data_IF_269663580812
#
_entry.id   IF_269663580812
#
_cell.length_a   1.000
_cell.length_b   1.000
_cell.length_c   1.000
_cell.angle_alpha   90.00
_cell.angle_beta   90.00
_cell.angle_gamma   90.00
#
_symmetry.space_group_name_H-M   'P 1'
#
loop_
_entity.id
_entity.type
_entity.pdbx_description
1 polymer ?
#
# COMPACT_ATOMS: atom_id res chain seq x y z
N UNK A 1 17.62 -2.42 -17.70
CA UNK A 1 16.27 -3.46 -16.68
C UNK A 1 16.58 -4.85 -16.96
N UNK A 2 17.52 -5.33 -15.60
CA UNK A 2 17.62 -6.67 -15.55
C UNK A 2 16.01 -7.76 -15.43
N UNK A 3 16.05 -8.43 -16.65
CA UNK A 3 14.39 -8.61 -17.13
C UNK A 3 13.99 -9.68 -16.24
N UNK A 4 14.69 -10.31 -15.10
CA UNK A 4 14.73 -11.38 -14.24
C UNK A 4 13.95 -11.18 -12.84
N UNK A 5 13.61 -10.28 -12.59
CA UNK A 5 12.95 -10.02 -11.50
C UNK A 5 11.79 -9.53 -11.81
N UNK A 6 10.32 -9.91 -11.62
CA UNK A 6 8.92 -9.18 -11.63
C UNK A 6 8.73 -8.27 -10.23
N UNK A 7 8.51 -7.08 -11.18
CA UNK A 7 8.71 -5.99 -9.89
C UNK A 7 6.60 -5.22 -10.37
N UNK A 8 6.02 -5.23 -9.29
CA UNK A 8 4.72 -4.36 -9.69
C UNK A 8 4.49 -3.44 -8.49
N UNK A 9 3.44 -3.02 -9.27
CA UNK A 9 3.25 -1.66 -8.29
C UNK A 9 2.30 -1.66 -6.95
N UNK A 10 2.84 -1.05 -5.88
CA UNK A 10 2.91 -1.25 -4.19
C UNK A 10 1.49 -2.01 -4.22
N UNK A 11 1.07 -2.64 -3.41
CA UNK A 11 -0.38 -3.86 -3.13
C UNK A 11 0.19 -4.38 -2.07
N UNK A 12 -0.83 -4.94 -1.00
CA UNK A 12 -0.84 -5.25 0.00
C UNK A 12 -2.54 -6.58 0.00
N UNK A 13 -2.08 -8.09 0.54
CA UNK A 13 -3.58 -8.47 0.45
C UNK A 13 -2.84 -8.72 2.23
N UNK A 14 -4.67 -8.73 2.93
CA UNK A 14 -4.76 -9.20 4.07
C UNK A 14 -5.20 -10.30 4.11
N UNK A 15 -4.74 -11.69 4.42
CA UNK A 15 -5.50 -13.01 4.17
C UNK A 15 -6.08 -13.88 5.34
N UNK A 16 -7.32 -14.25 5.28
CA UNK A 16 -7.32 -15.33 6.13
C UNK A 16 -7.50 -16.60 5.48
N UNK A 17 -6.75 -17.44 6.22
CA UNK A 17 -6.57 -18.86 5.08
C UNK A 17 -7.70 -20.05 5.86
N UNK A 18 -8.14 -19.69 6.86
CA UNK A 18 -9.23 -20.34 7.21
C UNK A 18 -10.57 -20.40 6.47
N UNK A 19 -11.00 -19.19 6.15
CA UNK A 19 -12.30 -18.73 6.05
C UNK A 19 -11.39 -18.54 3.70
N UNK A 20 -10.63 -18.71 3.41
CA UNK A 20 -10.40 -18.29 2.46
C UNK A 20 -10.96 -17.33 1.60
N UNK A 21 -10.07 -16.17 2.07
CA UNK A 21 -11.17 -14.79 2.17
C UNK A 21 -9.86 -13.79 2.23
N UNK A 22 -9.12 -12.99 1.38
CA UNK A 22 -8.97 -11.73 1.65
C UNK A 22 -9.49 -10.45 1.16
N UNK A 23 -9.06 -9.35 2.22
CA UNK A 23 -8.90 -8.09 1.92
C UNK A 23 -7.90 -7.47 1.08
N UNK A 24 -7.77 -6.74 -0.31
CA UNK A 24 -6.71 -5.95 -0.90
C UNK A 24 -6.58 -4.33 -0.58
N UNK A 25 -5.07 -4.13 -0.47
CA UNK A 25 -5.01 -2.89 -0.50
C UNK A 25 -4.53 -2.32 -1.75
N UNK A 26 -5.01 -1.46 -2.20
CA UNK A 26 -4.54 -0.56 -3.98
C UNK A 26 -4.90 -1.60 -4.85
N UNK A 27 -6.35 -0.65 -5.93
CA UNK A 27 -5.89 -1.64 -7.38
C UNK A 27 -4.95 -0.95 -8.24
N UNK A 28 -3.70 -1.56 -8.04
CA UNK A 28 -2.74 -0.99 -9.02
C UNK A 28 -3.20 -1.14 -10.43
N UNK A 29 -2.31 -0.58 -11.47
CA UNK A 29 -1.90 -0.96 -12.47
C UNK A 29 -2.22 -2.57 -13.08
N UNK A 30 -0.71 -3.32 -12.39
CA UNK A 30 -1.47 -4.73 -11.98
C UNK A 30 -1.48 -5.73 -11.56
N UNK A 31 -3.13 -5.15 -11.29
CA UNK A 31 -3.76 -5.55 -10.23
C UNK A 31 -3.99 -7.49 -10.58
N UNK A 32 -4.46 -7.84 -12.24
CA UNK A 32 -4.10 -8.77 -12.93
C UNK A 32 -3.13 -9.89 -12.55
N UNK A 33 -2.05 -9.26 -12.58
CA UNK A 33 -0.42 -10.07 -12.11
C UNK A 33 -0.78 -10.29 -10.38
N UNK A 34 -1.02 -9.52 -9.84
CA UNK A 34 -1.56 -9.50 -8.15
C UNK A 34 -2.53 -10.45 -8.03
N UNK A 35 -3.35 -10.17 -8.76
CA UNK A 35 -4.57 -11.14 -8.28
C UNK A 35 -3.85 -13.36 -9.16
N UNK A 36 -3.16 -13.05 -9.88
CA UNK A 36 -2.91 -14.29 -10.19
C UNK A 36 -1.86 -14.80 -9.17
N UNK A 37 -1.08 -13.91 -8.78
CA UNK A 37 -0.18 -13.98 -7.99
C UNK A 37 -0.91 -14.93 -6.59
N UNK A 38 -1.61 -14.29 -6.42
CA UNK A 38 -2.43 -14.92 -4.97
C UNK A 38 -2.88 -16.49 -5.23
N UNK A 39 -3.76 -16.42 -6.57
CA UNK A 39 -4.44 -17.82 -6.79
C UNK A 39 -2.98 -19.28 -7.14
N UNK A 40 -2.12 -18.14 -7.64
CA UNK A 40 -0.98 -19.63 -7.66
C UNK A 40 -0.12 -19.52 -6.54
N UNK A 41 -0.31 -18.85 -5.38
CA UNK A 41 0.30 -18.96 -4.02
C UNK A 41 0.07 -18.68 -3.36
N UNK A 42 -1.18 -18.73 -2.64
CA UNK A 42 -2.37 -18.64 -1.90
C UNK A 42 -3.02 -19.83 -1.69
N UNK A 43 -4.20 -19.62 -3.09
CA UNK A 43 -5.41 -19.85 -2.44
C UNK A 43 -5.60 -21.30 -3.57
N UNK A 44 -5.05 -21.95 -4.77
CA UNK A 44 -5.01 -22.83 -5.79
C UNK A 44 -6.10 -22.37 -6.51
N UNK A 45 -7.07 -21.71 -6.10
CA UNK A 45 -8.01 -20.76 -7.26
C UNK A 45 -8.08 -19.51 -7.38
N UNK A 46 -8.83 -18.94 -8.44
CA UNK A 46 -9.23 -17.84 -8.45
C UNK A 46 -10.53 -16.94 -7.55
N UNK A 47 -10.07 -16.13 -7.20
CA UNK A 47 -10.84 -15.47 -5.69
C UNK A 47 -11.04 -14.01 -5.77
N UNK A 48 -11.97 -13.50 -5.82
CA UNK A 48 -11.80 -11.79 -5.34
C UNK A 48 -11.77 -11.74 -3.95
N UNK A 49 -11.24 -10.21 -3.65
CA UNK A 49 -11.28 -9.86 -2.83
C UNK A 49 -12.37 -9.63 -2.19
N UNK A 50 -12.92 -9.59 -0.44
CA UNK A 50 -13.63 -9.32 -0.49
C UNK A 50 -14.43 -7.51 -0.27
N UNK A 51 -13.04 -6.91 -0.35
CA UNK A 51 -13.22 -5.69 0.12
C UNK A 51 -11.71 -4.99 -0.70
N UNK A 52 -11.50 -3.97 -1.53
CA UNK A 52 -10.26 -3.04 -1.78
C UNK A 52 -10.61 -1.71 -1.10
N UNK A 53 -9.35 -1.37 -0.19
CA UNK A 53 -9.06 -0.33 0.14
C UNK A 53 -8.69 0.57 -0.92
N UNK A 54 -8.43 1.68 -1.08
CA UNK A 54 -7.97 2.18 -1.83
C UNK A 54 -7.43 3.65 -1.32
N UNK A 55 -6.22 4.26 -1.06
CA UNK A 55 -5.18 5.95 -0.11
C UNK A 55 -5.61 6.53 -0.62
N UNK A 56 -5.66 6.55 -2.15
CA UNK A 56 -5.99 8.24 -2.83
C UNK A 56 -6.08 8.01 -4.51
N UNK A 57 -5.95 9.31 -4.74
CA UNK A 57 -6.60 9.02 -6.30
C UNK A 57 -5.28 9.41 -7.21
N UNK A 58 -4.18 8.62 -6.99
CA UNK A 58 -2.95 8.75 -8.14
C UNK A 58 -3.44 7.76 -8.87
N UNK A 59 -2.48 7.73 -10.38
CA UNK A 59 -2.75 6.56 -11.07
C UNK A 59 -2.26 5.19 -10.74
N UNK A 60 -1.30 5.12 -10.02
CA UNK A 60 -0.90 3.92 -8.95
C UNK A 60 -1.12 2.93 -8.74
N UNK A 61 -2.53 3.67 -7.92
CA UNK A 61 -3.19 3.19 -6.57
C UNK A 61 -4.52 2.75 -6.87
N UNK A 62 -5.33 3.08 -8.05
CA UNK A 62 -6.79 2.23 -8.10
C UNK A 62 -6.85 2.84 -9.61
N UNK A 63 -6.18 2.85 -10.34
CA UNK A 63 -6.62 2.39 -12.02
C UNK A 63 -7.08 1.29 -12.13
N UNK A 64 -6.56 0.13 -12.06
CA UNK A 64 -6.18 -1.34 -11.24
C UNK A 64 -7.81 -1.62 -11.54
N UNK A 65 -8.81 -0.76 -10.84
CA UNK A 65 -10.32 -0.86 -10.46
C UNK A 65 -10.88 -1.21 -12.28
N UNK A 66 -10.92 -0.72 -13.31
CA UNK A 66 -10.85 -0.75 -14.41
C UNK A 66 -10.83 -2.31 -14.89
N UNK A 67 -10.39 -3.43 -14.49
CA UNK A 67 -10.91 -4.28 -14.68
C UNK A 67 -11.27 -5.03 -13.73
N UNK A 68 -12.20 -4.66 -13.23
CA UNK A 68 -13.70 -5.40 -12.67
C UNK A 68 -14.83 -4.84 -13.48
N UNK A 69 -14.60 -3.99 -14.55
CA UNK A 69 -15.48 -3.32 -15.58
C UNK A 69 -15.89 -4.92 -16.17
N UNK A 70 -17.28 -4.72 -17.27
CA UNK A 70 -17.66 -5.81 -18.06
C UNK A 70 -16.59 -6.18 -19.57
N UNK A 71 -15.82 -5.20 -19.76
CA UNK A 71 -14.82 -6.09 -20.70
C UNK A 71 -13.25 -6.64 -20.36
N UNK A 72 -13.78 -7.02 -18.78
CA UNK A 72 -12.83 -7.88 -18.13
C UNK A 72 -13.38 -8.84 -17.70
N UNK A 73 -13.22 -8.90 -16.04
CA UNK A 73 -13.68 -9.73 -15.22
C UNK A 73 -15.41 -9.66 -14.99
N UNK A 74 -16.32 -8.72 -15.29
CA UNK A 74 -17.09 -8.21 -15.72
C UNK A 74 -17.80 -8.22 -14.11
N UNK A 75 -17.26 -8.34 -12.98
CA UNK A 75 -17.42 -8.24 -11.95
C UNK A 75 -19.13 -7.48 -11.50
N UNK A 76 -19.06 -8.61 -10.09
CA UNK A 76 -20.43 -8.11 -9.74
C UNK A 76 -20.51 -7.31 -8.18
N UNK A 77 -21.05 -6.12 -7.93
CA UNK A 77 -20.68 -5.84 -6.04
C UNK A 77 -19.49 -5.67 -5.83
N UNK A 78 -18.52 -5.74 -6.46
CA UNK A 78 -16.89 -5.77 -5.58
C UNK A 78 -17.01 -4.43 -5.07
N UNK A 79 -16.80 -5.02 -3.42
CA UNK A 79 -16.93 -3.91 -3.05
C UNK A 79 -15.35 -3.17 -2.82
N UNK A 80 -15.59 -1.46 -3.15
CA UNK A 80 -14.50 -0.87 -3.17
C UNK A 80 -14.53 0.38 -1.91
N UNK A 81 -13.88 0.43 -1.02
CA UNK A 81 -13.42 1.11 0.04
C UNK A 81 -12.76 2.43 -0.04
N UNK A 82 -13.25 3.74 0.15
CA UNK A 82 -12.94 4.62 -0.34
C UNK A 82 -13.33 5.97 1.11
N UNK A 83 -12.22 7.10 1.20
CA UNK A 83 -12.45 8.06 1.86
C UNK A 83 -13.41 8.79 0.88
N UNK A 84 -14.16 9.92 1.66
CA UNK A 84 -15.37 10.45 1.00
C UNK A 84 -15.04 11.56 -0.26
N UNK A 85 -13.64 12.28 -0.78
CA UNK A 85 -13.50 12.83 -1.90
C UNK A 85 -13.12 11.71 -3.22
N UNK A 86 -12.27 10.81 -2.95
CA UNK A 86 -12.25 9.50 -3.19
C UNK A 86 -13.08 8.80 -3.42
N UNK A 87 -14.27 8.33 -3.00
CA UNK A 87 -15.44 8.02 -3.21
C UNK A 87 -16.13 9.20 -4.33
N UNK A 88 -16.57 10.40 -4.18
CA UNK A 88 -17.28 11.25 -5.02
C UNK A 88 -16.02 10.91 -6.39
N UNK A 89 -14.93 11.07 -6.25
CA UNK A 89 -13.79 11.12 -7.53
C UNK A 89 -14.14 9.66 -8.34
N UNK A 90 -14.29 8.54 -7.97
CA UNK A 90 -14.88 7.31 -8.70
C UNK A 90 -16.59 7.32 -9.20
N UNK A 91 -17.42 7.60 -8.23
CA UNK A 91 -18.66 8.24 -8.62
C UNK A 91 -18.90 9.02 -10.07
N UNK A 92 -17.96 10.19 -9.99
CA UNK A 92 -18.27 10.99 -11.01
C UNK A 92 -17.03 11.25 -12.15
N UNK A 93 -16.49 10.65 -12.21
CA UNK A 93 -15.23 10.47 -13.43
C UNK A 93 -15.27 9.28 -14.15
N UNK A 94 -15.36 9.55 -15.28
CA UNK A 94 -15.10 8.39 -16.51
C UNK A 94 -13.65 7.80 -16.39
N UNK A 95 -13.54 6.33 -16.84
CA UNK A 95 -14.70 5.31 -16.67
C UNK A 95 -14.81 4.59 -15.53
N UNK A 96 -14.61 5.46 -14.37
CA UNK A 96 -14.72 4.58 -13.31
C UNK A 96 -16.57 5.05 -12.49
N UNK A 97 -16.57 6.12 -12.69
CA UNK A 97 -18.02 6.23 -13.09
C UNK A 97 -19.01 5.26 -13.92
N UNK A 98 -18.94 4.38 -14.80
CA UNK A 98 -19.44 3.38 -15.54
C UNK A 98 -19.24 2.00 -14.48
N UNK A 99 -18.36 1.53 -14.05
CA UNK A 99 -18.30 0.86 -12.93
C UNK A 99 -19.03 0.69 -11.74
N UNK A 100 -19.37 1.97 -11.37
CA UNK A 100 -20.63 2.11 -10.30
C UNK A 100 -22.02 1.86 -10.68
N UNK A 101 -21.94 2.56 -12.26
CA UNK A 101 -23.44 2.53 -12.46
C UNK A 101 -23.86 1.50 -12.86
N UNK A 102 -23.21 0.45 -13.42
CA UNK A 102 -23.63 -0.84 -13.83
C UNK A 102 -23.50 -1.91 -13.02
N UNK A 103 -23.06 -1.71 -11.45
CA UNK A 103 -22.79 -2.47 -10.34
C UNK A 103 -21.44 -3.50 -10.85
N UNK A 104 -20.39 -3.30 -11.47
CA UNK A 104 -19.46 -3.55 -11.43
C UNK A 104 -18.54 -3.64 -9.74
N UNK A 105 -18.56 -2.52 -9.64
CA UNK A 105 -17.90 -1.84 -8.02
C UNK A 105 -19.15 -1.38 -7.68
N UNK A 106 -19.16 -1.18 -5.81
CA UNK A 106 -20.10 -1.08 -4.80
C UNK A 106 -18.87 -0.29 -4.38
N UNK A 107 -18.73 1.46 -4.28
CA UNK A 107 -17.91 2.20 -3.14
C UNK A 107 -18.89 1.88 -1.98
N UNK A 108 -18.48 1.56 -0.73
CA UNK A 108 -18.46 1.86 1.18
C UNK A 108 -17.91 2.97 0.91
N UNK A 109 -18.08 4.02 1.20
CA UNK A 109 -17.05 5.22 2.22
C UNK A 109 -16.59 4.86 3.45
N UNK A 110 -15.50 5.34 3.85
CA UNK A 110 -14.93 5.14 4.78
C UNK A 110 -14.55 6.40 5.30
N UNK A 111 -14.44 6.66 6.70
CA UNK A 111 -13.96 7.45 7.79
C UNK A 111 -12.85 7.35 8.57
N UNK A 112 -11.91 8.71 8.12
CA UNK A 112 -10.51 8.81 9.20
C UNK A 112 -11.15 8.11 10.99
N UNK A 113 -10.15 7.38 11.29
CA UNK A 113 -10.57 7.09 12.57
C UNK A 113 -11.14 5.89 12.84
N UNK A 114 -12.37 5.92 12.01
CA UNK A 114 -13.60 4.98 12.13
C UNK A 114 -12.90 3.59 11.59
N UNK A 115 -13.06 2.63 12.41
CA UNK A 115 -12.76 0.82 12.66
C UNK A 115 -13.58 0.50 11.28
N UNK A 116 -13.18 -0.38 10.42
CA UNK A 116 -13.99 -1.63 10.23
C UNK A 116 -13.54 -3.10 10.53
N UNK A 117 -14.51 -4.08 10.49
CA UNK A 117 -14.34 -5.37 11.24
C UNK A 117 -14.29 -6.14 9.78
N UNK A 118 -13.39 -6.58 8.98
CA UNK A 118 -13.21 -7.56 8.14
C UNK A 118 -12.41 -8.97 8.55
N UNK A 119 -12.91 -10.04 7.82
CA UNK A 119 -12.52 -11.38 7.70
C UNK A 119 -12.76 -11.91 9.09
N UNK A 120 -14.03 -11.81 9.75
CA UNK A 120 -14.34 -11.72 11.35
C UNK A 120 -13.09 -11.86 12.53
N UNK A 121 -11.73 -11.48 11.97
CA UNK A 121 -10.70 -10.93 13.14
C UNK A 121 -10.32 -9.95 12.87
N UNK A 122 -9.96 -9.19 11.55
CA UNK A 122 -9.00 -7.86 10.94
C UNK A 122 -9.83 -6.64 11.54
N UNK A 123 -8.93 -5.51 12.14
CA UNK A 123 -9.79 -4.63 12.30
C UNK A 123 -9.00 -3.27 11.37
N UNK A 124 -9.47 -2.74 10.70
CA UNK A 124 -8.88 -1.71 9.64
C UNK A 124 -9.52 -0.69 10.14
N UNK A 125 -8.44 0.68 10.39
CA UNK A 125 -8.98 2.12 10.18
C UNK A 125 -7.97 2.51 9.46
N UNK A 126 -8.43 3.92 8.31
CA UNK A 126 -8.12 4.77 7.92
C UNK A 126 -7.26 5.77 9.23
N UNK A 127 -6.07 6.57 8.59
CA UNK A 127 -5.46 7.39 9.28
C UNK A 127 -5.03 8.47 8.37
N UNK A 128 -5.57 9.59 8.21
CA UNK A 128 -4.96 10.85 7.45
C UNK A 128 -3.15 10.68 7.31
N UNK A 129 -2.85 11.00 6.22
CA UNK A 129 -1.69 11.05 6.10
C UNK A 129 -1.50 12.15 4.89
N UNK A 130 -0.25 13.18 5.15
CA UNK A 130 0.19 14.09 4.48
C UNK A 130 0.66 13.86 2.99
N UNK A 131 0.26 14.31 1.83
CA UNK A 131 0.54 14.08 0.39
C UNK A 131 -0.33 14.85 -0.20
N UNK A 132 -0.01 15.00 -2.08
CA UNK A 132 -0.49 15.71 -2.82
C UNK A 132 -1.71 15.69 -2.68
N UNK A 133 -3.10 16.19 -2.41
CA UNK A 133 -4.45 16.08 -2.12
C UNK A 133 -5.45 16.69 -3.30
N UNK A 134 -4.99 16.52 -4.88
CA UNK A 134 -5.12 17.02 -5.66
C UNK A 134 -6.84 16.43 -6.48
N UNK A 135 -6.93 15.81 -6.00
CA UNK A 135 -8.46 14.68 -6.13
C UNK A 135 -8.90 14.22 -5.68
N UNK A 136 -8.55 13.84 -4.19
CA UNK A 136 -8.76 13.06 -3.00
C UNK A 136 -7.60 13.42 -1.89
N UNK A 137 -8.31 13.12 -0.67
CA UNK A 137 -7.23 12.97 0.39
C UNK A 137 -6.77 11.75 0.50
N UNK A 138 -5.60 11.67 1.20
CA UNK A 138 -4.73 10.03 1.30
C UNK A 138 -5.03 9.47 2.62
N UNK A 139 -4.96 8.38 2.49
CA UNK A 139 -4.83 7.99 3.89
C UNK A 139 -3.70 6.72 3.69
N UNK A 140 -3.35 6.53 5.59
CA UNK A 140 -2.74 5.06 5.52
C UNK A 140 -3.57 4.24 5.87
N UNK A 141 -3.41 2.89 6.45
CA UNK A 141 -4.31 1.91 6.88
C UNK A 141 -3.58 1.37 8.10
N UNK A 142 -3.99 1.26 9.57
CA UNK A 142 -3.69 0.77 10.52
C UNK A 142 -4.52 -0.92 10.45
N UNK A 143 -3.81 -1.65 10.34
CA UNK A 143 -4.33 -3.57 10.51
C UNK A 143 -4.00 -3.89 11.58
N UNK A 144 -4.87 -4.32 12.13
CA UNK A 144 -4.93 -4.80 13.71
C UNK A 144 -5.67 -6.59 13.68
N UNK A 145 -4.62 -7.65 13.64
CA UNK A 145 -4.93 -8.50 13.80
C UNK A 145 -5.11 -9.33 14.76
N UNK A 146 -5.23 -10.77 15.33
CA UNK A 146 -5.67 -11.07 16.66
C UNK A 146 -4.60 -10.84 17.79
N UNK A 147 -2.80 -10.91 17.35
CA UNK A 147 -2.16 -10.63 18.04
C UNK A 147 -0.84 -9.51 17.64
N UNK A 148 -0.99 -9.37 16.31
CA UNK A 148 -0.40 -8.06 15.68
C UNK A 148 -0.77 -7.05 14.87
N UNK A 149 0.10 -5.53 15.06
CA UNK A 149 -0.38 -5.00 14.31
C UNK A 149 0.65 -4.52 12.96
N UNK A 150 -0.08 -3.76 12.11
CA UNK A 150 0.54 -3.59 10.94
C UNK A 150 0.30 -2.22 10.62
N UNK A 151 1.17 -1.45 10.01
CA UNK A 151 0.87 -0.16 9.58
C UNK A 151 1.41 0.11 7.82
N UNK A 152 -0.11 0.67 7.23
CA UNK A 152 0.71 0.51 5.98
C UNK A 152 0.14 2.14 5.40
N UNK A 153 1.41 2.59 4.71
CA UNK A 153 1.43 4.08 4.39
C UNK A 153 2.29 3.88 2.98
N UNK A 154 1.77 3.51 2.06
CA UNK A 154 2.46 3.65 0.44
C UNK A 154 3.42 4.81 0.36
N UNK A 155 2.34 5.22 0.47
CA UNK A 155 3.03 7.64 -0.21
C UNK A 155 2.42 8.34 0.81
N UNK A 156 3.15 9.20 1.37
CA UNK A 156 3.08 10.22 2.27
C UNK A 156 3.79 11.44 1.52
N UNK A 157 3.81 12.51 2.00
CA UNK A 157 5.07 13.41 2.19
C UNK A 157 6.35 13.65 3.04
N UNK A 158 6.82 14.23 3.55
CA UNK A 158 7.80 14.31 4.49
C UNK A 158 7.27 14.39 5.84
N UNK A 159 8.26 13.16 6.44
CA UNK A 159 7.63 12.87 8.05
C UNK A 159 7.28 14.00 8.81
N UNK A 160 7.99 15.33 8.93
CA UNK A 160 7.59 15.73 9.52
C UNK A 160 6.57 17.13 9.28
N UNK A 161 5.86 16.68 8.64
CA UNK A 161 4.16 17.21 7.38
C UNK A 161 3.71 16.56 9.05
N UNK A 162 3.33 15.20 9.49
CA UNK A 162 2.88 14.41 9.48
C UNK A 162 2.75 14.50 11.17
N UNK A 163 1.01 14.93 11.77
CA UNK A 163 1.30 14.61 12.66
C UNK A 163 1.68 14.11 14.03
N UNK A 164 2.08 12.69 13.77
CA UNK A 164 2.66 11.40 14.39
C UNK A 164 3.69 11.41 14.18
N UNK A 165 4.59 10.96 15.07
CA UNK A 165 5.70 10.37 15.26
C UNK A 165 6.50 8.98 14.60
N UNK A 166 7.06 8.83 13.92
CA UNK A 166 7.42 7.64 13.25
C UNK A 166 8.15 6.38 14.08
N UNK A 167 9.32 7.26 14.77
CA UNK A 167 9.59 6.85 16.02
C UNK A 167 8.78 6.32 17.07
N UNK A 168 7.87 6.57 17.58
CA UNK A 168 6.75 5.83 18.46
C UNK A 168 6.10 5.04 17.88
N UNK A 169 5.65 5.12 16.37
CA UNK A 169 5.19 3.89 15.27
C UNK A 169 5.76 3.25 15.38
N UNK A 170 7.03 3.28 14.81
CA UNK A 170 8.50 2.13 15.22
C UNK A 170 8.45 0.97 16.52
N UNK A 171 7.94 1.42 17.28
CA UNK A 171 7.95 1.39 18.74
C UNK A 171 6.50 0.30 19.41
N UNK A 172 5.54 0.99 18.79
CA UNK A 172 3.66 0.41 19.13
C UNK A 172 3.49 -0.50 17.59
N UNK A 173 4.21 -0.50 16.76
CA UNK A 173 3.24 -1.23 15.47
C UNK A 173 4.21 -2.45 15.40
N UNK A 174 3.79 -3.83 15.03
CA UNK A 174 4.89 -4.91 14.61
C UNK A 174 5.48 -4.72 13.21
N UNK A 175 4.24 -4.26 12.85
CA UNK A 175 4.88 -4.17 11.17
C UNK A 175 4.64 -2.58 10.47
N UNK A 176 5.79 -2.07 9.99
CA UNK A 176 5.78 -0.56 9.57
C UNK A 176 5.80 -0.73 7.61
N UNK A 177 5.04 -0.79 6.60
CA UNK A 177 4.72 -0.93 5.41
C UNK A 177 4.84 0.32 5.37
N UNK A 178 6.13 1.37 4.60
CA UNK A 178 6.23 2.71 4.78
C UNK A 178 6.88 3.04 3.02
N UNK A 179 6.94 4.20 2.80
CA UNK A 179 7.32 4.87 1.41
C UNK A 179 8.36 4.90 1.61
N UNK A 180 9.29 4.50 0.86
CA UNK A 180 10.69 4.19 -0.15
C UNK A 180 10.50 4.65 -1.71
N UNK A 181 9.60 5.58 -1.84
CA UNK A 181 9.76 6.08 -3.30
C UNK A 181 10.92 5.87 -4.09
N UNK A 182 12.46 6.91 -3.37
CA UNK A 182 13.49 7.57 -3.63
C UNK A 182 14.28 6.93 -2.55
N UNK A 183 15.57 6.55 -2.90
CA UNK A 183 16.46 5.96 -2.24
C UNK A 183 17.05 7.28 -1.55
N UNK A 184 17.78 8.84 -2.08
CA UNK A 184 18.38 9.67 -2.02
C UNK A 184 18.08 10.54 -2.74
N UNK A 185 18.58 11.88 -3.06
CA UNK A 185 18.47 12.78 -3.20
C UNK A 185 19.37 12.75 -5.21
N UNK A 186 20.04 11.85 -5.13
CA UNK A 186 21.11 11.62 -6.05
C UNK A 186 20.32 10.90 -7.27
N UNK A 187 19.26 9.96 -6.82
CA UNK A 187 18.18 9.23 -8.06
C UNK A 187 17.36 9.99 -8.68
N UNK A 188 16.99 11.18 -8.47
CA UNK A 188 16.33 12.05 -9.83
C UNK A 188 16.91 13.34 -10.16
N UNK A 189 17.06 13.73 -10.74
CA UNK A 189 17.53 15.29 -11.49
C UNK A 189 16.64 16.00 -11.08
N UNK A 190 15.91 16.42 -9.92
CA UNK A 190 14.74 17.33 -9.73
C UNK A 190 15.18 18.10 -8.25
N UNK A 191 14.82 18.94 -7.72
CA UNK A 191 14.80 19.38 -6.91
C UNK A 191 14.23 19.14 -5.79
N UNK A 192 14.72 18.40 -4.64
CA UNK A 192 14.04 17.76 -4.01
C UNK A 192 13.35 18.22 -3.26
N UNK A 193 13.08 19.85 -3.03
CA UNK A 193 11.78 20.37 -2.12
C UNK A 193 10.60 19.67 -2.93
N UNK A 194 10.69 19.85 -4.08
CA UNK A 194 9.39 19.58 -5.07
C UNK A 194 9.47 18.11 -4.74
N UNK A 195 9.59 17.10 -4.06
CA UNK A 195 9.86 15.60 -4.46
C UNK A 195 8.21 15.46 -2.77
N UNK A 196 7.27 15.37 -2.92
CA UNK A 196 6.24 14.51 -2.06
C UNK A 196 6.66 13.49 -1.26
N UNK A 197 7.47 13.15 -1.08
CA UNK A 197 8.22 11.60 -0.32
C UNK A 197 9.05 11.84 0.74
N UNK A 198 9.48 11.22 1.78
CA UNK A 198 10.48 11.00 2.28
C UNK A 198 11.48 10.33 1.79
N UNK A 199 12.71 10.54 1.41
CA UNK A 199 13.93 10.14 1.15
C UNK A 199 14.21 8.16 1.98
N UNK A 200 14.73 7.48 1.31
CA UNK A 200 14.76 6.56 2.34
C UNK A 200 16.46 7.05 3.31
N UNK A 201 16.96 7.70 2.80
CA UNK A 201 18.17 7.69 3.51
C UNK A 201 17.53 8.94 4.92
N UNK A 202 16.75 9.84 4.99
CA UNK A 202 15.62 10.67 5.56
C UNK A 202 15.06 9.71 6.52
N UNK A 203 14.25 8.57 6.34
CA UNK A 203 13.85 7.53 7.34
C UNK A 203 14.72 6.80 7.64
N UNK A 204 15.82 6.58 7.44
CA UNK A 204 16.77 6.09 8.02
C UNK A 204 17.76 6.72 8.99
N UNK A 205 18.01 7.97 8.83
CA UNK A 205 18.00 8.98 9.94
C UNK A 205 17.45 9.25 11.08
N UNK A 206 15.85 9.23 10.67
CA UNK A 206 14.98 9.59 11.66
C UNK A 206 14.80 8.33 12.77
N UNK A 207 14.82 7.38 12.38
CA UNK A 207 15.11 6.18 12.86
C UNK A 207 16.54 5.62 13.43
N UNK A 208 17.52 6.07 13.33
CA UNK A 208 19.16 5.63 13.76
C UNK A 208 19.00 5.15 14.88
N UNK A 209 18.57 6.21 16.23
CA UNK A 209 18.28 6.18 17.32
C UNK A 209 18.02 4.95 17.94
N UNK A 210 17.14 4.16 16.73
CA UNK A 210 16.03 3.31 17.59
C UNK A 210 16.73 2.09 18.31
N UNK A 211 16.48 1.24 18.60
CA UNK A 211 16.88 -0.31 18.74
C UNK A 211 16.90 -1.19 17.65
N UNK A 212 17.49 -2.23 17.55
CA UNK A 212 17.49 -2.84 16.26
C UNK A 212 16.08 -3.98 16.00
N UNK A 213 16.10 -3.95 17.15
CA UNK A 213 14.81 -4.81 17.12
C UNK A 213 13.27 -3.70 16.35
N UNK A 214 13.41 -2.46 16.73
CA UNK A 214 12.32 -1.47 16.87
C UNK A 214 12.48 -1.04 14.88
N UNK A 215 13.77 -0.87 14.01
CA UNK A 215 14.21 -0.96 13.25
C UNK A 215 13.50 -2.16 12.47
N UNK A 216 13.81 -3.43 12.59
CA UNK A 216 13.48 -4.65 12.20
C UNK A 216 12.11 -5.05 11.50
N UNK A 217 10.92 -3.34 12.40
CA UNK A 217 9.78 -4.09 12.06
C UNK A 217 9.41 -3.13 10.54
N UNK A 218 10.32 -2.18 10.36
CA UNK A 218 10.44 -1.38 9.17
C UNK A 218 10.48 -1.98 7.70
N UNK A 219 9.40 -2.12 7.33
CA UNK A 219 9.30 -2.27 5.44
C UNK A 219 9.06 -1.77 4.75
N UNK A 220 10.07 -1.11 3.91
CA UNK A 220 10.18 -0.23 2.73
C UNK A 220 9.58 -0.43 1.49
N UNK A 221 8.55 0.06 1.08
CA UNK A 221 7.73 -0.14 0.34
C UNK A 221 7.58 0.73 -0.80
N UNK A 222 6.85 0.93 -1.85
CA UNK A 222 6.31 1.59 -3.28
C UNK A 222 7.96 2.40 -3.53
N UNK A 223 8.77 1.74 -4.11
CA UNK A 223 10.00 1.97 -4.20
C UNK A 223 9.54 2.56 -6.27
N UNK A 224 10.34 3.00 -6.59
CA UNK A 224 10.02 3.90 -7.93
C UNK A 224 10.86 2.98 -8.91
N UNK A 225 11.08 3.08 -10.23
CA UNK A 225 11.53 1.91 -10.96
C UNK A 225 13.17 2.53 -11.48
N UNK A 226 13.54 3.58 -10.77
CA UNK A 226 15.17 4.21 -10.20
C UNK A 226 15.41 3.64 -9.24
N UNK A 227 14.72 3.28 -8.49
CA UNK A 227 15.01 2.98 -6.93
C UNK A 227 16.42 1.87 -6.92
N UNK A 228 17.25 1.65 -6.97
CA UNK A 228 17.78 0.66 -6.58
C UNK A 228 18.12 -0.15 -5.70
N UNK A 229 17.26 0.23 -4.80
CA UNK A 229 16.51 -1.03 -3.70
C UNK A 229 15.86 -1.88 -4.13
N UNK A 230 15.06 -2.07 -5.48
CA UNK A 230 14.52 -3.31 -6.14
C UNK A 230 15.38 -4.15 -6.39
N UNK A 231 16.61 -4.34 -6.89
CA UNK A 231 17.04 -5.37 -6.92
C UNK A 231 18.02 -6.26 -5.38
N UNK A 232 17.72 -6.78 -5.02
CA UNK A 232 17.94 -7.13 -3.95
C UNK A 232 19.48 -7.57 -3.68
N UNK A 233 20.18 -8.00 -4.98
CA UNK A 233 21.55 -7.71 -5.24
C UNK A 233 22.19 -6.30 -4.75
N UNK A 234 22.16 -5.53 -5.02
CA UNK A 234 22.09 -4.22 -4.81
C UNK A 234 23.00 -3.42 -4.07
N UNK A 235 24.15 -2.63 -3.73
CA UNK A 235 24.97 -1.87 -2.55
C UNK A 235 23.63 -1.40 -1.87
N UNK A 236 22.96 -0.78 -2.35
CA UNK A 236 21.88 -0.05 -1.76
C UNK A 236 21.03 -1.10 -0.55
N UNK A 237 20.60 -1.88 -1.05
CA UNK A 237 19.90 -3.34 -0.68
C UNK A 237 20.68 -3.96 1.13
N UNK A 238 21.70 -4.33 0.19
CA UNK A 238 22.64 -4.56 1.45
C UNK A 238 22.85 -3.25 2.27
N UNK A 239 23.15 -2.05 2.53
CA UNK A 239 23.16 -1.31 3.40
C UNK A 239 22.05 -1.14 4.30
N UNK A 240 21.12 -1.09 3.70
CA UNK A 240 19.53 -0.97 4.06
C UNK A 240 19.26 -1.96 4.88
N UNK A 241 19.63 -2.75 4.56
CA UNK A 241 19.61 -4.23 5.53
C UNK A 241 20.48 -4.43 6.28
N UNK A 242 21.63 -3.93 6.19
CA UNK A 242 23.18 -4.13 7.40
C UNK A 242 22.23 -3.13 8.53
N UNK A 243 21.77 -2.10 8.38
CA UNK A 243 21.43 -1.29 9.23
C UNK A 243 20.24 -1.27 10.13
N UNK A 244 19.93 -2.58 9.81
CA UNK A 244 18.77 -3.54 10.22
C UNK A 244 16.99 -2.98 10.08
N UNK A 245 16.70 -2.69 9.12
CA UNK A 245 15.86 -2.64 8.05
C UNK A 245 15.36 -3.34 7.12
N UNK A 246 14.31 -3.50 7.04
CA UNK A 246 13.64 -4.44 5.56
C UNK A 246 13.25 -3.80 4.52
N UNK A 247 13.44 -4.41 3.20
CA UNK A 247 12.96 -4.07 1.88
C UNK A 247 11.60 -5.17 1.22
N UNK A 248 10.43 -4.84 1.48
CA UNK A 248 9.65 -5.98 1.16
C UNK A 248 9.76 -6.25 -0.04
N UNK A 249 9.62 -7.55 -0.33
CA UNK A 249 9.54 -8.26 -1.36
C UNK A 249 8.03 -8.85 -2.15
N UNK A 250 8.26 -9.27 -3.15
CA UNK A 250 6.98 -9.71 -4.06
C UNK A 250 6.64 -11.19 -3.44
N UNK A 251 5.03 -11.59 -2.75
CA UNK A 251 5.36 -12.63 -2.42
C UNK A 251 5.76 -12.79 -0.85
N UNK A 252 6.39 -11.77 -0.12
CA UNK A 252 6.35 -11.79 1.56
C UNK A 252 5.23 -12.24 1.96
N UNK A 253 5.74 -12.85 3.15
CA UNK A 253 4.32 -13.08 3.99
C UNK A 253 4.70 -12.37 5.24
N UNK A 254 3.64 -11.73 6.19
CA UNK A 254 4.17 -11.18 7.35
C UNK A 254 2.27 -11.88 8.44
N UNK A 255 2.80 -12.38 10.01
CA UNK A 255 1.75 -12.82 10.04
C UNK A 255 1.33 -12.08 11.48
N UNK A 256 0.31 -11.46 11.00
CA UNK A 256 -0.75 -10.75 12.32
C UNK A 256 -1.54 -11.24 13.39
#
# INVERSE_FOLDING_TARGET
FNVYEEHYTTSIAVVNSDLKKYILFEATPDITFQLNNLKKNIFDEFLLPESIYITHAHIGHYTGLMYFGREALGAKDQIVKALPRMSNFLENNGPWSQLVDINNIKIKEINFGLSTNELSNIIVTPVQVPHRDEYSETAGYIIEGKNKKALFIPDIDKWEKWDRNLSQLAEEFDFLLIDATFYDSKEINRDISEIPHPLVTETIDLLSGLHVENRSKVYFIHMNHTNMMLDPDSELSKLVTSKGFNIARLGQKLYL
#
